data_IF_551343928511
#
_entry.id   IF_551343928511
#
_cell.length_a   1.000
_cell.length_b   1.000
_cell.length_c   1.000
_cell.angle_alpha   90.00
_cell.angle_beta   90.00
_cell.angle_gamma   90.00
#
_symmetry.space_group_name_H-M   'P 1'
#
loop_
_entity.id
_entity.type
_entity.pdbx_description
1 polymer ?
#
# COMPACT_ATOMS: atom_id res chain seq x y z
N UNK A 1 26.33 23.58 50.42
CA UNK A 1 25.65 23.70 49.62
C UNK A 1 26.51 23.16 48.30
N UNK A 2 26.41 21.99 47.48
CA UNK A 2 26.78 21.52 46.30
C UNK A 2 25.61 21.85 45.44
N UNK A 3 26.26 22.54 44.25
CA UNK A 3 25.19 22.55 42.86
C UNK A 3 25.17 20.93 42.54
N UNK A 4 23.84 20.46 41.77
CA UNK A 4 23.38 19.64 41.26
C UNK A 4 23.91 20.16 39.66
N UNK A 5 24.33 19.39 39.00
CA UNK A 5 24.75 19.67 37.93
C UNK A 5 23.46 18.83 36.83
N UNK A 6 22.81 20.23 36.08
CA UNK A 6 21.82 19.83 35.77
C UNK A 6 22.25 18.66 33.91
N UNK A 7 21.83 17.84 33.79
CA UNK A 7 22.65 17.26 32.45
C UNK A 7 21.25 17.66 31.46
N UNK A 8 21.70 18.34 30.31
CA UNK A 8 21.39 18.66 29.68
C UNK A 8 21.48 17.26 28.64
N UNK A 9 20.16 16.53 27.44
CA UNK A 9 20.14 15.87 27.25
C UNK A 9 20.86 16.21 25.73
N UNK A 10 21.77 15.86 25.16
CA UNK A 10 22.33 15.90 23.79
C UNK A 10 21.16 15.12 23.46
N UNK A 11 20.88 16.03 22.21
CA UNK A 11 20.45 15.96 20.80
C UNK A 11 20.51 14.63 20.29
N UNK A 12 19.91 13.49 20.45
CA UNK A 12 21.39 12.40 20.05
C UNK A 12 20.90 12.54 18.59
N UNK A 13 22.27 12.49 17.68
CA UNK A 13 22.17 13.10 16.46
C UNK A 13 21.16 11.62 15.18
N UNK A 14 21.08 10.40 16.10
CA UNK A 14 20.07 9.73 15.50
C UNK A 14 18.74 10.22 15.22
N UNK A 15 18.27 11.23 15.51
CA UNK A 15 16.60 11.64 15.39
C UNK A 15 17.14 12.59 13.87
N UNK A 16 17.91 13.28 14.17
CA UNK A 16 18.29 14.19 12.73
C UNK A 16 18.40 13.35 11.28
N UNK A 17 19.32 12.13 11.84
CA UNK A 17 18.96 11.22 10.80
C UNK A 17 18.13 10.45 10.11
N UNK A 18 17.00 9.99 11.01
CA UNK A 18 15.74 9.97 10.87
C UNK A 18 15.18 10.82 10.10
N UNK A 19 15.02 11.87 10.71
CA UNK A 19 14.27 13.26 10.04
C UNK A 19 14.67 13.20 8.47
N UNK A 20 15.86 12.91 8.26
CA UNK A 20 16.53 12.94 7.00
C UNK A 20 16.18 12.07 6.50
N UNK A 21 16.31 10.70 6.43
CA UNK A 21 15.76 9.62 5.79
C UNK A 21 14.53 9.63 5.20
N UNK A 22 13.35 9.74 6.66
CA UNK A 22 11.80 9.92 6.38
C UNK A 22 11.49 11.13 5.20
N UNK A 23 12.34 11.92 5.64
CA UNK A 23 11.92 13.48 5.16
C UNK A 23 11.93 12.82 3.39
N UNK A 24 13.08 12.15 3.37
CA UNK A 24 14.36 11.79 1.79
C UNK A 24 12.63 11.06 1.14
N UNK A 25 12.81 9.84 1.92
CA UNK A 25 11.63 8.65 1.96
C UNK A 25 10.41 9.18 1.04
N UNK A 26 10.10 10.17 2.15
CA UNK A 26 8.48 10.80 1.33
C UNK A 26 8.81 11.35 0.29
N UNK A 27 9.28 12.08 -0.13
CA UNK A 27 10.28 12.77 -1.26
C UNK A 27 9.90 12.20 -2.39
N UNK A 28 11.00 10.63 -2.67
CA UNK A 28 10.49 9.66 -2.92
C UNK A 28 9.49 9.05 -3.14
N UNK A 29 8.82 9.14 -2.75
CA UNK A 29 7.31 8.73 -2.68
C UNK A 29 6.35 9.58 -3.51
N UNK A 30 6.58 10.60 -3.28
CA UNK A 30 5.50 11.63 -3.89
C UNK A 30 5.82 11.84 -5.09
N UNK A 31 7.33 11.99 -5.50
CA UNK A 31 7.69 11.75 -6.95
C UNK A 31 6.86 10.71 -7.63
N UNK A 32 7.69 9.68 -7.24
CA UNK A 32 7.14 8.10 -7.57
C UNK A 32 5.36 8.41 -8.00
N UNK A 33 4.48 8.72 -7.43
CA UNK A 33 3.31 8.82 -7.10
C UNK A 33 2.66 10.17 -8.37
N UNK A 34 3.81 11.08 -8.44
CA UNK A 34 3.56 12.17 -9.35
C UNK A 34 3.88 11.57 -10.53
N UNK A 35 4.80 10.92 -10.94
CA UNK A 35 5.39 10.28 -12.17
C UNK A 35 4.44 8.94 -12.72
N UNK A 36 3.89 8.74 -11.80
CA UNK A 36 2.30 7.55 -12.72
C UNK A 36 1.67 7.82 -12.49
N UNK A 37 0.76 9.37 -12.24
CA UNK A 37 0.16 10.18 -12.27
C UNK A 37 -1.24 9.42 -11.70
N UNK A 38 -0.61 8.86 -10.46
CA UNK A 38 -1.48 8.48 -9.19
C UNK A 38 -1.65 9.77 -8.19
N UNK A 39 -0.95 10.55 -8.07
CA UNK A 39 -1.84 12.01 -7.72
C UNK A 39 -2.07 12.88 -8.31
N UNK A 40 -1.98 13.01 -10.00
CA UNK A 40 -2.40 13.93 -10.64
C UNK A 40 -3.83 13.09 -11.98
N UNK A 41 -4.82 13.58 -11.72
CA UNK A 41 -5.95 13.11 -13.16
C UNK A 41 -5.15 12.54 -14.02
N UNK A 42 -5.45 11.43 -14.78
CA UNK A 42 -5.53 11.52 -16.40
C UNK A 42 -5.69 12.67 -17.31
N UNK A 43 -4.75 13.53 -17.60
CA UNK A 43 -5.28 14.70 -18.57
C UNK A 43 -6.41 14.74 -19.12
N UNK A 44 -7.91 15.16 -19.56
CA UNK A 44 -8.71 14.76 -20.53
C UNK A 44 -8.34 15.68 -21.66
N UNK A 45 -7.80 15.46 -22.84
CA UNK A 45 -7.75 16.68 -23.83
C UNK A 45 -8.76 17.59 -23.39
N UNK A 46 -8.76 19.12 -23.75
CA UNK A 46 -9.32 19.98 -24.45
C UNK A 46 -9.72 19.92 -25.33
N UNK A 47 -10.90 20.36 -25.74
CA UNK A 47 -11.34 20.50 -27.53
C UNK A 47 -10.45 21.57 -28.10
N UNK A 48 -10.13 21.46 -29.34
CA UNK A 48 -9.72 22.44 -30.17
C UNK A 48 -10.27 23.59 -30.66
N UNK A 49 -9.87 24.80 -29.62
CA UNK A 49 -10.65 25.85 -29.37
C UNK A 49 -10.03 26.96 -30.09
N UNK A 50 -8.70 26.79 -30.33
CA UNK A 50 -8.48 28.01 -31.64
C UNK A 50 -7.35 26.90 -32.41
N UNK A 51 -7.45 27.02 -33.36
CA UNK A 51 -6.49 26.55 -34.62
C UNK A 51 -5.28 26.96 -34.84
N UNK A 52 -4.03 26.30 -34.79
CA UNK A 52 -2.86 26.87 -35.14
C UNK A 52 -3.11 27.80 -36.48
N UNK A 53 -1.69 28.93 -36.33
CA UNK A 53 -1.47 29.49 -37.63
C UNK A 53 -1.66 29.11 -38.67
N UNK A 54 -1.87 29.73 -39.86
CA UNK A 54 -2.14 28.67 -41.13
C UNK A 54 -0.55 28.79 -41.54
N UNK A 55 0.59 29.67 -41.36
CA UNK A 55 1.93 29.08 -41.58
C UNK A 55 2.67 27.48 -40.70
N UNK A 56 1.48 27.16 -39.72
CA UNK A 56 1.73 25.98 -39.45
C UNK A 56 0.79 24.74 -39.82
N UNK A 57 -0.04 25.21 -40.21
CA UNK A 57 -0.92 24.58 -40.72
C UNK A 57 -0.63 24.17 -42.57
N UNK A 58 0.11 23.39 -42.54
CA UNK A 58 0.13 22.71 -44.13
C UNK A 58 0.49 21.66 -44.56
N UNK A 59 -0.35 21.07 -43.24
CA UNK A 59 -0.24 19.46 -44.10
C UNK A 59 1.15 18.77 -42.91
N UNK A 60 1.76 19.67 -42.95
CA UNK A 60 3.49 19.27 -42.76
C UNK A 60 3.91 18.41 -41.06
N UNK A 61 4.21 17.73 -40.80
CA UNK A 61 4.27 17.27 -39.33
C UNK A 61 5.63 17.79 -38.62
N UNK A 62 6.56 18.30 -39.40
CA UNK A 62 7.51 18.92 -38.62
C UNK A 62 7.43 20.40 -38.32
N UNK A 63 7.70 20.69 -37.32
CA UNK A 63 7.39 22.28 -37.03
C UNK A 63 8.67 23.07 -36.37
N UNK A 64 9.02 24.19 -37.17
CA UNK A 64 10.03 24.96 -36.20
C UNK A 64 9.34 25.95 -36.10
N UNK A 65 9.86 26.71 -34.81
CA UNK A 65 9.03 28.39 -34.35
C UNK A 65 10.53 29.16 -34.15
N UNK A 66 11.27 29.93 -34.61
CA UNK A 66 12.10 30.88 -34.19
C UNK A 66 11.70 32.60 -34.51
N UNK A 67 11.64 33.25 -33.26
CA UNK A 67 11.29 34.32 -33.50
C UNK A 67 10.09 34.73 -34.01
N UNK A 68 8.80 34.04 -33.83
CA UNK A 68 7.57 34.30 -34.28
C UNK A 68 7.68 33.71 -35.72
N UNK A 69 8.58 32.91 -36.11
CA UNK A 69 8.76 32.56 -37.84
C UNK A 69 8.30 30.75 -37.54
N UNK A 70 6.94 30.60 -38.25
CA UNK A 70 7.22 29.16 -38.28
C UNK A 70 7.79 28.45 -39.83
N UNK A 71 8.62 27.36 -39.65
CA UNK A 71 8.84 26.93 -40.68
C UNK A 71 7.97 25.35 -40.89
N UNK A 72 7.38 24.61 -41.51
CA UNK A 72 7.25 23.31 -41.68
C UNK A 72 7.98 22.41 -42.79
N UNK A 73 8.05 20.96 -42.31
CA UNK A 73 9.07 20.08 -43.32
C UNK A 73 7.87 18.85 -43.12
N UNK A 74 8.39 18.48 -44.03
CA UNK A 74 7.41 16.76 -44.55
C UNK A 74 8.74 16.18 -45.26
N UNK A 75 8.59 15.09 -44.91
CA UNK A 75 9.54 13.64 -45.40
C UNK A 75 9.01 13.52 -47.60
N UNK A 76 10.97 13.37 -47.71
CA UNK A 76 10.87 13.57 -49.16
C UNK A 76 9.99 12.44 -49.69
N UNK A 77 10.16 12.07 -51.17
CA UNK A 77 8.95 10.86 -51.63
C UNK A 77 9.48 9.77 -51.36
N UNK A 78 8.94 8.54 -51.78
CA UNK A 78 9.50 7.27 -51.07
C UNK A 78 9.66 7.01 -49.65
N UNK A 79 10.16 7.93 -48.94
CA UNK A 79 10.93 7.97 -47.58
C UNK A 79 10.16 7.94 -46.55
N UNK A 80 10.05 6.75 -45.25
CA UNK A 80 9.03 6.80 -43.93
C UNK A 80 10.04 7.15 -43.10
N UNK A 81 9.98 8.00 -42.19
CA UNK A 81 10.53 7.89 -41.06
C UNK A 81 9.64 7.56 -39.70
N UNK A 82 9.74 6.41 -39.15
CA UNK A 82 9.04 5.33 -38.35
C UNK A 82 9.38 5.83 -36.96
N UNK A 83 7.83 6.35 -36.20
CA UNK A 83 8.62 7.23 -34.80
C UNK A 83 7.18 6.57 -33.77
N UNK A 84 8.40 6.30 -32.75
CA UNK A 84 7.45 5.32 -31.69
C UNK A 84 7.78 5.75 -30.23
N UNK A 85 6.35 6.13 -29.19
CA UNK A 85 5.85 6.93 -28.43
C UNK A 85 5.81 6.07 -27.39
N UNK A 86 6.20 6.97 -26.35
CA UNK A 86 5.74 6.70 -24.85
C UNK A 86 7.02 5.42 -24.14
N UNK A 87 7.29 4.81 -25.12
CA UNK A 87 8.31 3.73 -24.05
C UNK A 87 9.69 4.33 -23.66
N UNK A 88 10.28 3.57 -23.33
CA UNK A 88 10.96 2.44 -23.39
C UNK A 88 9.91 1.32 -23.00
N UNK A 89 9.49 0.43 -23.53
CA UNK A 89 8.53 -0.19 -23.21
C UNK A 89 9.34 -1.87 -22.71
N UNK A 90 9.52 -2.36 -21.69
CA UNK A 90 10.38 -3.33 -21.69
C UNK A 90 10.05 -4.87 -22.52
N UNK A 91 8.91 -5.14 -22.79
CA UNK A 91 8.28 -6.15 -23.50
C UNK A 91 8.90 -5.41 -25.21
N UNK A 92 8.38 -4.43 -25.59
CA UNK A 92 7.99 -4.25 -27.15
C UNK A 92 9.11 -3.62 -27.49
N UNK A 93 9.41 -2.52 -26.80
CA UNK A 93 11.00 -2.08 -27.35
C UNK A 93 12.30 -2.81 -27.74
N UNK A 94 12.35 -3.90 -27.19
CA UNK A 94 13.52 -5.00 -27.78
C UNK A 94 12.78 -5.64 -28.73
N UNK A 95 11.67 -6.35 -28.67
CA UNK A 95 11.11 -6.71 -29.95
C UNK A 95 11.47 -5.98 -31.56
N UNK A 96 10.70 -3.93 -31.18
CA UNK A 96 10.48 -3.91 -32.14
C UNK A 96 12.33 -3.01 -32.95
N UNK A 97 13.13 -3.15 -31.68
CA UNK A 97 14.52 -2.71 -31.86
C UNK A 97 15.34 -3.78 -33.10
N UNK A 98 14.33 -5.47 -32.54
CA UNK A 98 15.24 -6.71 -33.26
C UNK A 98 14.02 -6.51 -34.64
N UNK A 99 13.21 -6.44 -34.71
CA UNK A 99 12.35 -6.01 -36.37
C UNK A 99 13.37 -4.95 -36.88
N UNK A 100 13.81 -3.79 -36.23
CA UNK A 100 14.17 -2.85 -37.38
C UNK A 100 15.21 -3.10 -37.40
N UNK A 101 16.40 -3.79 -36.88
CA UNK A 101 17.49 -4.49 -37.23
C UNK A 101 17.49 -4.87 -38.49
N UNK A 102 16.47 -5.92 -38.23
CA UNK A 102 16.44 -7.04 -39.50
C UNK A 102 15.95 -7.05 -40.70
N UNK A 103 15.73 -5.20 -40.48
CA UNK A 103 15.00 -5.04 -42.11
C UNK A 103 16.10 -3.74 -42.40
N UNK A 104 17.18 -3.59 -41.81
CA UNK A 104 18.12 -2.63 -41.66
C UNK A 104 17.51 -0.99 -41.66
N UNK A 105 16.55 -0.76 -40.72
CA UNK A 105 15.84 0.31 -40.54
C UNK A 105 16.21 1.03 -39.08
N UNK A 106 16.29 2.01 -39.34
CA UNK A 106 16.59 3.55 -38.43
C UNK A 106 15.19 4.47 -37.89
N UNK A 107 14.74 4.46 -36.92
CA UNK A 107 13.53 4.94 -36.18
C UNK A 107 13.83 6.01 -35.45
N UNK A 108 12.76 6.87 -34.89
CA UNK A 108 13.31 7.90 -34.16
C UNK A 108 11.91 7.39 -32.86
N UNK A 109 12.65 7.29 -31.56
CA UNK A 109 12.19 6.86 -29.97
C UNK A 109 11.43 8.31 -29.15
N UNK A 110 10.28 8.67 -29.32
CA UNK A 110 9.81 9.95 -28.64
C UNK A 110 9.82 9.18 -27.26
N UNK A 111 10.53 9.41 -26.29
CA UNK A 111 10.52 8.13 -25.02
C UNK A 111 9.87 9.35 -23.87
N UNK A 112 8.97 9.13 -22.78
CA UNK A 112 8.85 8.96 -21.95
C UNK A 112 9.95 9.44 -20.49
N UNK A 113 10.01 10.45 -20.32
CA UNK A 113 11.10 10.47 -19.37
C UNK A 113 11.13 9.39 -17.94
N UNK A 114 10.02 9.28 -17.47
CA UNK A 114 9.56 8.59 -16.37
C UNK A 114 10.23 6.68 -16.92
N UNK A 115 9.76 6.12 -18.21
CA UNK A 115 9.71 5.09 -19.13
C UNK A 115 11.57 5.21 -18.94
N UNK A 116 12.30 5.95 -19.41
CA UNK A 116 13.86 5.99 -19.54
C UNK A 116 14.67 5.75 -18.72
N UNK A 117 13.95 6.95 -17.20
CA UNK A 117 14.42 6.49 -16.21
C UNK A 117 14.56 5.13 -15.04
N UNK A 118 13.59 4.36 -15.50
CA UNK A 118 12.92 3.42 -15.14
C UNK A 118 13.79 2.15 -15.90
N UNK A 119 14.30 2.48 -17.54
CA UNK A 119 14.88 1.38 -17.95
C UNK A 119 15.75 1.85 -19.21
N UNK A 120 16.77 2.48 -18.00
CA UNK A 120 18.13 3.11 -18.84
C UNK A 120 19.07 1.54 -19.48
N UNK A 121 18.99 0.84 -19.48
CA UNK A 121 19.56 -0.09 -20.42
C UNK A 121 18.80 0.42 -21.87
N UNK A 122 17.56 -0.05 -21.77
CA UNK A 122 16.63 0.10 -23.34
C UNK A 122 17.16 1.36 -23.64
N UNK A 123 17.31 2.48 -23.15
CA UNK A 123 17.77 3.78 -23.91
C UNK A 123 18.96 4.07 -24.52
N UNK A 124 19.88 2.84 -23.44
CA UNK A 124 21.33 2.52 -24.34
C UNK A 124 21.34 2.06 -25.96
N UNK A 125 20.57 0.41 -25.48
CA UNK A 125 20.30 -0.28 -26.57
C UNK A 125 19.62 0.74 -28.36
N UNK A 126 19.03 1.48 -27.78
CA UNK A 126 17.89 2.54 -28.95
C UNK A 126 19.01 3.05 -29.95
N UNK A 127 19.65 4.22 -28.90
CA UNK A 127 21.23 4.80 -28.95
C UNK A 127 22.07 3.87 -29.89
N UNK A 128 22.41 3.10 -28.94
CA UNK A 128 23.44 2.17 -29.68
C UNK A 128 23.62 1.41 -31.11
N UNK A 129 22.18 1.07 -31.25
CA UNK A 129 21.46 0.49 -32.66
C UNK A 129 21.34 1.91 -33.63
N UNK A 130 21.76 3.13 -33.90
CA UNK A 130 21.45 4.10 -34.20
C UNK A 130 20.29 4.55 -34.60
N UNK A 131 19.40 4.52 -33.75
CA UNK A 131 18.14 5.02 -33.82
C UNK A 131 18.32 6.62 -32.63
N UNK A 132 17.28 7.59 -33.42
CA UNK A 132 17.17 8.32 -33.04
C UNK A 132 16.33 8.69 -31.75
N UNK A 133 16.96 9.75 -30.48
CA UNK A 133 15.69 9.77 -29.64
C UNK A 133 15.07 11.18 -29.45
N UNK A 134 13.61 10.91 -29.40
CA UNK A 134 12.95 12.03 -29.38
C UNK A 134 12.24 12.20 -27.39
N UNK A 135 11.91 13.32 -27.36
CA UNK A 135 11.28 13.63 -25.73
C UNK A 135 9.84 13.55 -26.17
N UNK A 136 8.86 12.91 -25.36
CA UNK A 136 7.66 12.70 -25.00
C UNK A 136 7.27 13.29 -24.04
N UNK A 137 7.97 14.36 -23.15
CA UNK A 137 8.17 14.80 -21.53
C UNK A 137 7.97 13.98 -20.87
N UNK A 138 8.28 14.20 -19.83
CA UNK A 138 8.34 13.41 -18.08
C UNK A 138 7.57 12.43 -17.86
N UNK A 139 6.28 13.07 -17.19
CA UNK A 139 5.32 12.14 -17.34
C UNK A 139 4.37 12.22 -18.69
N UNK A 140 4.28 12.42 -19.47
CA UNK A 140 3.35 12.51 -21.49
C UNK A 140 2.10 13.09 -20.53
N UNK A 141 2.09 14.55 -19.79
CA UNK A 141 0.55 15.24 -19.26
C UNK A 141 0.86 16.28 -20.26
N UNK A 142 -0.58 16.60 -20.10
CA UNK A 142 -1.23 17.93 -20.75
C UNK A 142 -0.32 19.25 -21.22
N UNK A 143 0.51 19.25 -21.49
CA UNK A 143 0.97 20.88 -21.69
C UNK A 143 0.35 21.94 -21.89
N UNK A 144 -1.00 21.70 -22.37
CA UNK A 144 -1.82 22.97 -23.11
C UNK A 144 -2.42 23.85 -21.71
N UNK A 145 -2.98 22.63 -21.22
CA UNK A 145 -3.32 23.21 -19.41
C UNK A 145 -2.61 23.26 -18.40
N UNK A 146 -1.32 23.14 -18.47
CA UNK A 146 -0.37 23.00 -17.40
C UNK A 146 0.65 24.19 -17.21
N UNK A 147 0.94 24.59 -16.13
CA UNK A 147 1.65 26.28 -15.88
C UNK A 147 2.81 26.30 -16.68
N UNK A 148 3.66 27.31 -16.63
CA UNK A 148 4.59 27.66 -17.22
C UNK A 148 6.04 26.67 -16.11
N UNK A 149 5.76 26.70 -14.82
CA UNK A 149 6.64 26.10 -13.80
C UNK A 149 6.55 24.90 -14.46
N UNK A 150 5.24 23.76 -14.57
CA UNK A 150 5.07 22.58 -14.59
C UNK A 150 5.85 21.93 -16.09
N UNK A 151 5.85 23.02 -17.02
CA UNK A 151 5.84 22.33 -18.12
C UNK A 151 7.74 22.82 -18.22
N UNK A 152 8.18 23.76 -17.61
CA UNK A 152 9.37 23.72 -17.42
C UNK A 152 10.52 22.30 -16.79
N UNK A 153 9.85 21.86 -15.75
CA UNK A 153 9.88 20.73 -14.44
C UNK A 153 9.85 19.70 -16.20
N UNK A 154 8.59 19.47 -16.87
CA UNK A 154 8.69 18.40 -17.81
C UNK A 154 9.68 18.11 -19.04
N UNK A 155 10.00 19.41 -19.19
CA UNK A 155 11.05 19.26 -20.14
C UNK A 155 12.39 19.21 -19.89
N UNK A 156 12.75 19.56 -18.11
CA UNK A 156 14.16 19.76 -17.47
C UNK A 156 14.38 18.35 -17.16
N UNK A 157 13.31 17.69 -16.47
CA UNK A 157 13.16 16.40 -16.16
C UNK A 157 13.75 14.94 -16.93
N UNK A 158 12.79 15.07 -18.31
CA UNK A 158 12.94 14.55 -19.47
C UNK A 158 15.00 14.36 -19.84
N UNK A 159 15.15 15.90 -20.01
CA UNK A 159 16.75 15.53 -20.24
C UNK A 159 17.65 15.29 -19.67
N UNK A 160 17.37 15.41 -18.40
CA UNK A 160 17.61 14.86 -17.13
C UNK A 160 18.00 13.37 -16.91
N UNK A 161 16.99 12.76 -16.76
CA UNK A 161 16.62 11.37 -17.09
C UNK A 161 17.47 10.73 -18.74
N UNK A 162 17.33 11.11 -19.51
CA UNK A 162 17.98 10.95 -20.86
C UNK A 162 19.87 10.88 -20.66
N UNK A 163 20.15 12.19 -20.16
CA UNK A 163 21.42 12.27 -19.84
C UNK A 163 22.20 11.36 -18.80
N UNK A 164 21.14 11.04 -17.79
CA UNK A 164 21.40 9.84 -16.35
C UNK A 164 21.48 8.58 -17.76
N UNK A 165 20.91 8.12 -18.56
CA UNK A 165 19.98 6.91 -19.27
C UNK A 165 21.70 6.52 -19.68
N UNK A 166 21.80 7.56 -21.18
CA UNK A 166 22.39 6.97 -22.47
C UNK A 166 23.42 8.46 -22.58
N UNK A 167 23.52 9.14 -21.38
CA UNK A 167 24.33 10.41 -21.47
C UNK A 167 24.23 11.10 -23.15
N UNK A 168 23.08 11.47 -23.30
CA UNK A 168 22.49 12.13 -24.65
C UNK A 168 21.47 13.28 -24.12
N UNK A 169 20.99 14.06 -24.62
CA UNK A 169 20.38 15.10 -24.50
C UNK A 169 19.54 15.18 -26.18
N UNK A 170 18.32 15.84 -26.16
CA UNK A 170 17.66 15.87 -27.15
C UNK A 170 16.88 17.11 -27.69
N UNK A 171 16.57 17.37 -28.64
CA UNK A 171 16.36 18.69 -29.45
C UNK A 171 14.16 18.28 -30.07
N UNK A 172 14.34 17.21 -30.05
CA UNK A 172 13.09 16.66 -31.21
C UNK A 172 11.87 16.18 -29.27
N UNK A 173 11.02 17.01 -29.92
CA UNK A 173 10.06 16.72 -28.79
C UNK A 173 8.30 16.36 -29.56
N UNK A 174 7.48 15.64 -29.21
CA UNK A 174 6.03 15.61 -29.38
C UNK A 174 5.49 15.89 -28.62
N UNK A 175 4.55 16.75 -28.41
CA UNK A 175 3.48 17.02 -27.71
C UNK A 175 2.68 16.16 -27.64
N UNK A 176 2.38 15.47 -25.58
CA UNK A 176 1.75 15.06 -25.52
C UNK A 176 0.34 14.93 -25.67
N UNK A 177 -0.63 13.80 -26.12
CA UNK A 177 -1.91 14.46 -26.73
C UNK A 177 -2.63 14.63 -27.34
N UNK A 178 -1.29 15.16 -28.99
CA UNK A 178 -0.81 15.29 -30.17
C UNK A 178 -0.76 14.40 -30.83
N UNK A 179 -1.21 14.28 -32.12
CA UNK A 179 -0.68 13.24 -33.29
C UNK A 179 -0.27 14.32 -34.81
N UNK A 180 -1.49 15.09 -35.53
CA UNK A 180 -0.83 16.06 -36.59
C UNK A 180 -1.24 17.20 -36.21
N UNK A 181 -0.14 17.87 -36.65
CA UNK A 181 0.04 19.48 -36.44
C UNK A 181 -1.07 20.44 -36.07
N UNK A 182 -2.51 20.57 -36.54
CA UNK A 182 -3.03 20.82 -36.72
C UNK A 182 -3.65 20.66 -35.26
N UNK A 183 -3.77 19.50 -34.64
CA UNK A 183 -3.75 18.54 -33.64
C UNK A 183 -3.32 19.65 -31.68
N UNK A 184 -1.66 20.37 -32.28
CA UNK A 184 -1.20 21.58 -31.76
C UNK A 184 -2.12 22.51 -31.20
N UNK A 185 -3.64 22.51 -30.94
CA UNK A 185 -4.38 23.86 -31.44
C UNK A 185 -4.14 24.58 -29.68
N UNK A 186 -4.63 26.08 -29.61
CA UNK A 186 -5.19 26.52 -28.29
C UNK A 186 -3.93 26.49 -27.42
N UNK A 187 -4.04 26.14 -26.15
CA UNK A 187 -3.11 26.14 -25.31
C UNK A 187 -1.84 25.57 -25.67
N UNK A 188 -2.09 24.28 -26.58
CA UNK A 188 -1.25 23.43 -26.77
C UNK A 188 0.28 23.73 -27.96
N UNK A 189 -0.86 24.62 -28.63
CA UNK A 189 0.20 25.44 -29.52
C UNK A 189 0.91 26.60 -28.41
N UNK A 190 0.34 27.18 -27.44
CA UNK A 190 1.06 27.92 -26.60
C UNK A 190 2.31 27.00 -25.78
N UNK A 191 2.23 25.99 -25.60
CA UNK A 191 3.10 24.81 -25.05
C UNK A 191 3.71 24.61 -26.33
N UNK A 192 4.05 24.74 -27.09
CA UNK A 192 5.07 24.30 -28.35
C UNK A 192 5.34 25.20 -28.92
N UNK A 193 4.88 26.67 -28.43
CA UNK A 193 5.92 27.89 -28.58
C UNK A 193 7.09 28.32 -27.68
N UNK A 194 6.43 27.91 -26.01
CA UNK A 194 7.52 27.77 -24.90
C UNK A 194 8.39 26.72 -25.07
N UNK A 195 8.10 25.41 -25.84
CA UNK A 195 9.18 24.87 -26.14
C UNK A 195 10.15 25.00 -27.21
N UNK A 196 9.61 25.75 -28.26
CA UNK A 196 10.38 26.00 -29.11
C UNK A 196 11.40 27.07 -28.65
N UNK A 197 11.23 28.08 -27.79
CA UNK A 197 11.48 29.21 -27.37
C UNK A 197 12.77 28.62 -26.31
N UNK A 198 12.72 27.61 -25.92
CA UNK A 198 14.36 26.45 -25.30
C UNK A 198 14.80 25.52 -26.21
N UNK A 199 14.60 25.94 -27.41
CA UNK A 199 15.64 25.11 -28.79
C UNK A 199 14.87 23.75 -29.10
N UNK A 200 13.47 23.22 -28.92
CA UNK A 200 12.83 22.68 -29.20
C UNK A 200 12.29 22.93 -30.56
N UNK A 201 12.74 21.04 -31.80
CA UNK A 201 11.61 20.98 -32.52
C UNK A 201 10.55 20.04 -32.74
N UNK A 202 9.65 20.60 -32.96
CA UNK A 202 8.56 19.92 -32.62
C UNK A 202 7.86 19.14 -33.79
N UNK A 203 7.64 17.58 -33.41
CA UNK A 203 7.34 16.47 -34.25
C UNK A 203 5.89 15.35 -34.39
N UNK A 204 5.45 16.34 -35.26
CA UNK A 204 3.91 15.52 -35.31
C UNK A 204 3.93 14.46 -36.08
N UNK A 205 2.65 14.03 -36.32
CA UNK A 205 2.53 12.71 -37.49
C UNK A 205 1.91 13.22 -39.03
N UNK A 206 1.89 12.21 -40.00
CA UNK A 206 0.89 12.90 -40.88
C UNK A 206 -0.28 12.17 -40.62
N UNK A 207 -1.37 12.78 -41.44
CA UNK A 207 -2.55 11.82 -41.51
C UNK A 207 -2.16 10.65 -42.09
N UNK A 208 -3.22 9.65 -41.43
CA UNK A 208 -2.77 8.14 -42.05
C UNK A 208 -3.49 7.79 -42.99
N UNK A 209 -4.54 8.94 -43.77
CA UNK A 209 -4.76 8.85 -45.14
C UNK A 209 -3.86 9.42 -46.05
N UNK A 210 -2.45 9.55 -45.73
CA UNK A 210 -1.47 10.10 -46.83
C UNK A 210 -0.91 8.42 -46.90
N UNK A 211 -0.77 8.62 -48.26
CA UNK A 211 0.12 7.66 -48.57
C UNK A 211 1.62 7.13 -48.31
N UNK A 212 2.36 6.53 -48.01
CA UNK A 212 3.54 6.77 -47.55
C UNK A 212 4.53 6.63 -48.86
N UNK A 213 3.92 6.68 -49.79
CA UNK A 213 5.13 6.53 -51.24
C UNK A 213 4.98 8.30 -51.17
N UNK A 214 4.29 9.27 -50.70
CA UNK A 214 4.53 10.57 -51.03
C UNK A 214 5.55 10.86 -49.80
N UNK A 215 6.23 10.42 -49.04
CA UNK A 215 7.13 10.73 -47.86
C UNK A 215 6.03 10.86 -46.70
N UNK A 216 6.06 10.34 -45.48
CA UNK A 216 5.56 10.25 -44.33
C UNK A 216 6.16 10.32 -43.42
N UNK A 217 5.59 11.05 -41.66
CA UNK A 217 6.53 10.45 -40.36
C UNK A 217 5.09 9.87 -40.01
N UNK A 218 5.59 8.69 -39.78
CA UNK A 218 4.21 7.56 -39.02
C UNK A 218 4.19 7.57 -37.94
N UNK A 219 3.15 7.44 -36.92
CA UNK A 219 3.81 7.59 -35.36
C UNK A 219 2.96 5.98 -35.03
N UNK A 220 3.48 5.59 -34.28
CA UNK A 220 3.26 3.88 -33.46
C UNK A 220 3.22 4.05 -31.67
N UNK A 221 2.08 3.28 -31.56
CA UNK A 221 2.58 2.82 -29.69
C UNK A 221 3.32 1.61 -29.72
N UNK A 222 4.23 1.49 -28.72
CA UNK A 222 4.90 0.09 -28.64
C UNK A 222 3.60 -0.97 -27.94
N UNK A 223 3.30 -1.54 -28.60
CA UNK A 223 2.17 -2.58 -28.90
C UNK A 223 1.85 -3.49 -29.82
N UNK A 224 1.31 -4.65 -29.87
CA UNK A 224 1.60 -5.96 -30.55
C UNK A 224 0.90 -5.49 -31.66
N UNK A 225 -0.28 -4.69 -31.74
CA UNK A 225 -0.90 -4.18 -33.07
C UNK A 225 -0.49 -3.29 -34.20
N UNK A 226 0.87 -2.46 -33.21
CA UNK A 226 1.66 -1.45 -33.79
C UNK A 226 3.15 -2.24 -34.19
N UNK A 227 3.70 -3.20 -33.81
CA UNK A 227 4.35 -4.20 -34.32
C UNK A 227 3.85 -5.36 -35.44
N UNK A 228 2.90 -5.62 -34.97
CA UNK A 228 2.43 -6.23 -36.69
C UNK A 228 2.15 -5.17 -37.71
N UNK A 229 1.60 -3.63 -37.37
CA UNK A 229 1.59 -2.73 -38.97
C UNK A 229 2.74 -2.60 -39.18
N UNK A 230 4.06 -2.16 -38.44
CA UNK A 230 5.33 -2.01 -39.05
C UNK A 230 5.97 -3.09 -39.72
N UNK A 231 5.78 -4.22 -38.68
CA UNK A 231 5.74 -5.47 -39.69
C UNK A 231 5.14 -5.69 -41.46
N UNK A 232 4.22 -5.32 -41.61
CA UNK A 232 3.52 -5.32 -42.87
C UNK A 232 4.10 -4.38 -43.70
N UNK A 233 3.77 -3.02 -43.31
CA UNK A 233 4.69 -1.97 -43.67
C UNK A 233 6.00 -2.47 -44.38
N UNK A 234 6.78 -2.87 -43.67
CA UNK A 234 8.18 -3.86 -44.46
C UNK A 234 7.99 -4.19 -45.56
N UNK A 235 6.67 -4.93 -46.09
CA UNK A 235 6.43 -5.19 -46.91
C UNK A 235 6.32 -4.37 -47.84
N UNK A 236 6.30 -3.17 -48.13
CA UNK A 236 5.65 -2.27 -49.74
C UNK A 236 6.97 -2.11 -49.98
N UNK A 237 7.10 -2.77 -51.42
CA UNK A 237 8.23 -2.31 -52.19
C UNK A 237 8.63 -1.16 -52.89
N UNK A 238 7.40 0.16 -52.63
CA UNK A 238 7.33 1.33 -52.95
C UNK A 238 8.12 2.68 -52.32
N UNK A 239 8.08 2.12 -50.66
CA UNK A 239 9.23 2.88 -49.99
C UNK A 239 10.57 2.19 -50.25
N UNK A 240 11.29 3.01 -50.38
CA UNK A 240 12.58 3.32 -50.55
C UNK A 240 13.58 3.31 -49.46
N UNK A 241 13.17 4.26 -48.56
CA UNK A 241 13.63 4.45 -47.54
C UNK A 241 12.88 4.12 -45.76
N UNK A 242 13.55 3.47 -44.96
CA UNK A 242 13.08 3.82 -43.69
C UNK A 242 14.15 4.41 -42.78
N UNK A 243 13.88 5.80 -42.23
CA UNK A 243 14.75 6.85 -41.21
C UNK A 243 14.18 7.15 -40.00
N UNK A 244 14.86 7.92 -39.34
CA UNK A 244 14.84 8.73 -38.76
C UNK A 244 14.61 10.23 -39.11
N UNK A 245 13.99 11.13 -38.20
CA UNK A 245 13.14 12.19 -38.15
C UNK A 245 14.11 13.08 -38.86
N UNK A 246 15.40 13.31 -38.25
CA UNK A 246 16.24 14.54 -38.93
C UNK A 246 16.91 13.68 -39.72
N UNK A 247 17.06 12.87 -40.16
CA UNK A 247 18.24 12.12 -41.18
C UNK A 247 17.43 12.39 -42.35
N UNK A 248 15.90 11.72 -42.15
CA UNK A 248 14.42 11.99 -43.52
C UNK A 248 14.46 13.29 -43.87
N UNK A 249 15.09 14.41 -42.92
CA UNK A 249 14.89 15.48 -43.49
C UNK A 249 16.41 16.30 -43.84
N UNK A 250 17.49 15.71 -44.12
CA UNK A 250 18.85 15.91 -44.04
C UNK A 250 19.55 16.49 -43.15
N UNK A 251 18.91 16.55 -41.93
CA UNK A 251 19.75 17.04 -40.77
C UNK A 251 20.62 16.05 -40.00
N UNK A 252 21.43 16.68 -39.60
CA UNK A 252 22.52 15.78 -38.06
C UNK A 252 21.38 15.36 -36.84
N UNK A 253 21.54 13.96 -36.46
CA UNK A 253 20.55 13.75 -35.58
C UNK A 253 20.11 15.01 -34.28
N UNK A 254 19.44 15.01 -33.99
CA UNK A 254 18.93 16.14 -32.91
C UNK A 254 19.05 15.87 -31.55
N UNK A 255 19.94 14.49 -31.48
CA UNK A 255 20.60 14.01 -29.85
C UNK A 255 21.75 14.59 -29.94
N UNK A 256 22.04 15.30 -28.87
CA UNK A 256 23.55 15.92 -28.21
C UNK A 256 24.05 15.08 -27.22
N UNK A 257 25.44 14.92 -27.25
CA UNK A 257 25.77 14.53 -26.23
C UNK A 257 26.32 15.00 -24.57
N UNK A 258 25.38 14.60 -23.66
CA UNK A 258 25.34 15.22 -22.38
C UNK A 258 26.25 16.00 -21.63
N UNK A 259 26.16 17.02 -21.07
CA UNK A 259 27.30 17.40 -20.49
C UNK A 259 27.57 16.98 -18.72
N UNK A 260 28.95 16.51 -18.99
CA UNK A 260 29.25 16.19 -17.29
C UNK A 260 28.55 16.09 -16.19
N UNK A 261 28.01 17.60 -16.20
CA UNK A 261 27.23 17.82 -14.81
C UNK A 261 26.10 17.35 -14.99
N UNK A 262 25.33 17.36 -16.76
CA UNK A 262 23.82 16.73 -16.94
C UNK A 262 23.76 14.96 -16.47
N UNK A 263 25.18 14.33 -16.94
CA UNK A 263 24.99 13.29 -16.76
C UNK A 263 24.91 12.87 -14.87
N UNK A 264 25.80 13.22 -14.66
CA UNK A 264 25.55 13.46 -12.81
C UNK A 264 24.68 13.68 -12.48
N UNK A 265 24.17 14.56 -12.92
CA UNK A 265 22.51 15.08 -11.98
C UNK A 265 21.13 14.10 -12.46
N UNK A 266 22.19 13.06 -13.94
CA UNK A 266 20.47 12.11 -14.38
C UNK A 266 21.03 11.15 -13.44
N UNK A 267 22.50 10.72 -13.43
CA UNK A 267 22.25 9.09 -12.28
C UNK A 267 21.69 9.49 -11.26
N UNK A 268 22.05 10.84 -10.49
CA UNK A 268 21.38 11.26 -8.83
C UNK A 268 19.93 10.45 -9.61
N UNK A 269 19.14 11.19 -10.34
CA UNK A 269 17.77 11.35 -10.69
C UNK A 269 17.28 9.89 -10.79
N UNK A 270 18.08 8.86 -12.03
CA UNK A 270 17.86 7.58 -11.43
C UNK A 270 17.95 6.75 -10.27
N UNK A 271 19.13 7.29 -9.24
CA UNK A 271 19.19 6.66 -8.15
C UNK A 271 18.19 6.64 -7.45
N UNK A 272 17.62 8.15 -7.12
CA UNK A 272 16.54 8.40 -6.37
C UNK A 272 14.95 7.31 -6.49
N UNK A 273 14.78 7.40 -7.92
CA UNK A 273 13.81 6.36 -8.95
C UNK A 273 14.15 5.19 -8.55
N UNK A 274 15.48 4.82 -8.44
CA UNK A 274 15.59 3.41 -8.06
C UNK A 274 15.17 2.85 -6.65
N UNK A 275 15.48 3.93 -5.82
CA UNK A 275 15.33 3.62 -4.61
C UNK A 275 13.53 3.82 -3.95
N UNK A 276 12.93 4.71 -4.47
CA UNK A 276 11.56 4.63 -4.40
C UNK A 276 10.45 3.27 -4.93
N UNK A 277 11.37 3.12 -6.16
CA UNK A 277 10.70 1.73 -6.80
C UNK A 277 10.92 0.63 -5.96
N UNK A 278 12.11 0.53 -5.56
CA UNK A 278 12.80 -0.76 -4.40
C UNK A 278 11.43 -0.38 -3.36
N UNK A 279 11.70 0.28 -2.98
CA UNK A 279 11.03 0.58 -1.31
C UNK A 279 9.48 0.05 -1.26
N UNK A 280 8.78 0.79 -2.60
CA UNK A 280 7.62 0.44 -2.91
C UNK A 280 7.32 -0.86 -2.92
N UNK A 281 8.16 -1.75 -3.67
CA UNK A 281 7.60 -2.90 -3.80
C UNK A 281 7.93 -4.23 -2.49
N UNK A 282 9.08 -3.41 -1.74
CA UNK A 282 9.19 -3.89 -0.30
C UNK A 282 7.98 -3.78 0.50
N UNK A 283 7.92 -2.78 0.51
CA UNK A 283 6.48 -2.48 1.46
C UNK A 283 5.26 -3.41 1.30
N UNK A 284 5.23 -3.35 -0.13
CA UNK A 284 3.94 -4.39 -0.97
C UNK A 284 4.46 -5.62 -0.34
N UNK A 285 5.54 -6.10 -0.70
CA UNK A 285 5.65 -7.58 -0.63
C UNK A 285 5.47 -7.79 1.10
N UNK A 286 6.12 -6.85 1.89
CA UNK A 286 5.68 -7.00 3.28
C UNK A 286 4.48 -6.94 3.78
N UNK A 287 3.61 -6.27 3.32
CA UNK A 287 2.49 -5.92 4.02
C UNK A 287 1.49 -7.10 2.95
N UNK A 288 1.89 -7.65 1.81
CA UNK A 288 1.31 -8.89 1.20
C UNK A 288 1.49 -10.35 2.19
N UNK A 289 2.99 -10.19 2.78
CA UNK A 289 3.06 -11.70 3.80
C UNK A 289 2.06 -11.45 4.88
N UNK A 290 2.31 -9.94 5.56
CA UNK A 290 1.94 -9.86 6.87
C UNK A 290 0.23 -10.34 6.99
N UNK A 291 -0.43 -9.34 5.64
CA UNK A 291 -1.82 -10.23 5.42
C UNK A 291 -2.08 -11.73 5.34
N UNK A 292 -0.88 -12.24 4.66
CA UNK A 292 -1.37 -13.68 4.32
C UNK A 292 -1.10 -14.54 5.52
N UNK A 293 -0.63 -14.02 6.66
CA UNK A 293 0.02 -14.97 7.61
C UNK A 293 -1.10 -14.41 8.74
N UNK A 294 -1.57 -13.19 8.54
CA UNK A 294 -2.79 -12.82 9.79
C UNK A 294 -3.74 -13.65 9.01
N UNK A 295 -4.35 -13.69 7.78
CA UNK A 295 -5.45 -14.43 7.05
C UNK A 295 -5.32 -16.13 7.89
N UNK A 296 -3.83 -16.57 7.60
CA UNK A 296 -3.38 -17.90 8.02
C UNK A 296 -4.25 -18.20 9.53
N UNK A 297 -3.76 -17.26 10.35
CA UNK A 297 -3.71 -17.22 11.73
C UNK A 297 -5.29 -17.68 12.02
N UNK A 298 -6.17 -16.68 11.11
CA UNK A 298 -7.27 -16.48 11.44
C UNK A 298 -8.47 -17.62 11.21
N UNK A 299 -7.83 -18.31 10.17
CA UNK A 299 -8.26 -19.55 9.31
C UNK A 299 -7.97 -20.44 10.56
N UNK A 300 -6.19 -20.64 10.89
CA UNK A 300 -5.90 -21.89 12.29
C UNK A 300 -6.83 -21.48 13.60
N UNK A 301 -6.95 -20.33 14.00
CA UNK A 301 -8.21 -20.34 14.83
C UNK A 301 -9.87 -20.32 15.06
N UNK A 302 -10.17 -20.35 13.81
CA UNK A 302 -11.52 -21.09 13.34
C UNK A 302 -11.45 -22.59 13.73
N UNK A 303 -10.18 -23.14 12.75
CA UNK A 303 -10.27 -23.99 12.54
C UNK A 303 -10.02 -25.29 14.22
N UNK A 304 -9.24 -24.59 14.84
CA UNK A 304 -8.50 -25.11 16.16
C UNK A 304 -9.87 -24.50 17.01
N UNK A 305 -10.69 -23.81 17.27
CA UNK A 305 -11.70 -23.30 18.23
C UNK A 305 -13.09 -24.54 17.36
N UNK A 306 -12.99 -24.47 16.51
CA UNK A 306 -13.96 -26.10 16.35
C UNK A 306 -13.37 -27.23 16.32
N UNK A 307 -12.50 -27.52 16.64
CA UNK A 307 -11.68 -28.80 16.94
C UNK A 307 -12.12 -29.10 18.11
N UNK A 308 -11.84 -28.09 19.04
CA UNK A 308 -12.23 -28.09 20.61
C UNK A 308 -12.89 -27.72 20.77
N UNK A 309 -14.31 -27.23 20.35
CA UNK A 309 -15.58 -27.57 20.49
C UNK A 309 -16.11 -28.82 20.08
N UNK A 310 -15.78 -29.51 19.25
CA UNK A 310 -15.79 -30.86 18.68
C UNK A 310 -15.65 -31.90 19.73
N UNK A 311 -14.13 -31.25 20.16
CA UNK A 311 -13.59 -32.65 21.20
C UNK A 311 -14.02 -32.43 22.15
N UNK A 312 -14.56 -31.59 22.87
CA UNK A 312 -15.27 -30.95 24.35
C UNK A 312 -16.94 -31.67 23.96
N UNK A 313 -17.54 -31.85 22.61
CA UNK A 313 -18.41 -32.70 22.48
C UNK A 313 -18.44 -34.25 21.95
N UNK A 314 -17.31 -34.62 21.89
CA UNK A 314 -16.60 -36.23 21.86
C UNK A 314 -16.42 -36.43 23.14
N UNK A 315 -15.53 -35.75 24.06
CA UNK A 315 -14.95 -35.96 25.34
C UNK A 315 -16.33 -36.19 26.40
N UNK A 316 -17.55 -36.30 25.59
CA UNK A 316 -18.39 -36.99 26.89
C UNK A 316 -19.20 -38.40 26.57
N UNK A 317 -17.73 -39.02 26.66
CA UNK A 317 -18.03 -40.28 26.14
C UNK A 317 -19.32 -40.40 27.14
N UNK A 318 -20.64 -40.82 27.15
CA UNK A 318 -21.55 -41.08 28.46
C UNK A 318 -21.22 -39.50 29.15
N UNK A 319 -22.47 -38.74 29.15
CA UNK A 319 -24.15 -39.82 29.63
C UNK A 319 -25.01 -38.66 29.22
N UNK A 320 -26.12 -39.43 28.20
CA UNK A 320 -27.33 -39.08 28.24
C UNK A 320 -27.65 -39.57 29.71
N UNK A 321 -28.87 -38.59 30.39
CA UNK A 321 -29.35 -39.41 32.22
C UNK A 321 -28.33 -39.53 33.21
N UNK A 322 -26.92 -38.15 33.31
CA UNK A 322 -26.45 -38.08 34.75
C UNK A 322 -27.97 -37.22 35.36
N UNK A 323 -28.43 -37.85 36.50
CA UNK A 323 -29.65 -36.96 36.77
C UNK A 323 -28.94 -35.67 37.37
N UNK A 324 -30.03 -34.28 37.36
CA UNK A 324 -29.51 -33.05 37.54
C UNK A 324 -28.90 -33.42 38.98
N UNK A 325 -27.98 -32.94 39.56
CA UNK A 325 -27.50 -32.59 40.91
C UNK A 325 -28.54 -31.97 41.48
N UNK A 326 -29.50 -31.96 42.34
CA UNK A 326 -30.30 -31.00 42.79
C UNK A 326 -30.51 -31.46 44.59
N UNK A 327 -29.39 -32.14 45.08
CA UNK A 327 -29.39 -32.68 46.29
C UNK A 327 -28.96 -31.35 46.88
N UNK A 328 -29.72 -30.92 48.47
CA UNK A 328 -29.24 -30.31 49.17
C UNK A 328 -27.55 -29.80 49.34
N UNK A 329 -26.74 -28.62 49.61
CA UNK A 329 -25.62 -28.09 49.52
C UNK A 329 -25.40 -27.30 50.80
N UNK A 330 -24.46 -27.45 51.18
CA UNK A 330 -23.49 -26.53 52.57
C UNK A 330 -22.66 -25.81 52.12
N UNK A 331 -22.76 -24.27 52.20
CA UNK A 331 -22.03 -23.41 51.38
C UNK A 331 -20.91 -22.92 52.54
N UNK A 332 -19.38 -22.75 53.18
CA UNK A 332 -18.68 -22.85 53.87
C UNK A 332 -17.85 -21.20 53.69
N UNK A 333 -18.23 -20.10 54.71
CA UNK A 333 -17.92 -19.27 54.23
C UNK A 333 -16.43 -18.66 55.69
N UNK A 334 -15.54 -19.14 55.74
CA UNK A 334 -14.40 -19.04 56.54
C UNK A 334 -14.18 -16.82 56.32
N UNK A 335 -14.33 -17.11 57.41
CA UNK A 335 -14.49 -14.60 57.48
C UNK A 335 -13.51 -14.28 58.68
N UNK A 336 -12.44 -13.45 58.38
CA UNK A 336 -11.76 -12.70 59.19
C UNK A 336 -11.30 -11.36 58.46
N UNK A 337 -12.37 -10.56 59.51
CA UNK A 337 -11.98 -9.05 59.12
C UNK A 337 -12.48 -8.65 57.68
N UNK A 338 -13.73 -9.37 57.24
CA UNK A 338 -14.67 -9.19 55.88
C UNK A 338 -16.22 -8.13 55.94
N UNK A 339 -15.79 -7.02 56.89
CA UNK A 339 -16.65 -6.20 57.17
C UNK A 339 -17.25 -5.76 55.72
N UNK A 340 -15.95 -5.04 54.68
CA UNK A 340 -16.85 -4.71 53.50
C UNK A 340 -17.98 -5.74 52.66
N UNK A 341 -17.05 -7.14 53.07
CA UNK A 341 -17.64 -7.96 51.34
C UNK A 341 -18.71 -9.05 52.22
N UNK A 342 -18.96 -9.53 53.49
CA UNK A 342 -19.98 -10.40 54.20
C UNK A 342 -20.91 -10.20 53.81
N UNK A 343 -21.78 -9.40 53.86
CA UNK A 343 -23.35 -8.73 53.40
C UNK A 343 -23.25 -9.42 52.22
N UNK A 344 -22.44 -8.68 51.25
CA UNK A 344 -23.00 -8.79 49.55
C UNK A 344 -23.03 -10.41 49.21
N UNK A 345 -21.69 -10.54 49.94
CA UNK A 345 -21.72 -12.12 49.44
C UNK A 345 -22.81 -13.23 50.31
N UNK A 346 -23.23 -13.19 51.36
CA UNK A 346 -24.12 -14.23 51.68
C UNK A 346 -25.82 -13.75 51.18
N UNK A 347 -25.71 -12.56 50.92
CA UNK A 347 -26.86 -12.41 49.91
C UNK A 347 -27.06 -12.68 48.65
N UNK A 348 -25.52 -12.52 48.15
CA UNK A 348 -25.95 -13.01 46.51
C UNK A 348 -26.52 -14.78 46.43
N UNK A 349 -25.36 -15.78 47.79
CA UNK A 349 -25.93 -16.64 48.00
C UNK A 349 -27.20 -17.24 48.47
N UNK A 350 -28.02 -16.14 49.00
CA UNK A 350 -29.24 -16.72 49.23
C UNK A 350 -30.14 -16.29 48.31
N UNK A 351 -29.87 -15.44 46.95
CA UNK A 351 -30.30 -15.07 45.84
C UNK A 351 -30.42 -16.42 44.56
N UNK A 352 -29.93 -17.16 44.97
CA UNK A 352 -29.02 -18.65 44.31
C UNK A 352 -30.41 -19.21 43.75
N UNK A 353 -30.57 -20.01 42.52
CA UNK A 353 -31.74 -20.53 42.35
C UNK A 353 -31.48 -22.14 42.66
N UNK A 354 -31.04 -22.55 43.40
CA UNK A 354 -30.56 -23.89 44.35
C UNK A 354 -31.54 -23.64 45.36
N UNK A 355 -32.32 -24.49 45.33
CA UNK A 355 -33.24 -24.42 46.50
C UNK A 355 -32.52 -24.78 47.79
N UNK A 356 -32.25 -25.49 47.89
CA UNK A 356 -32.02 -25.99 48.84
C UNK A 356 -30.35 -25.95 49.48
N UNK A 357 -29.90 -24.95 50.70
CA UNK A 357 -29.05 -24.11 50.53
C UNK A 357 -28.83 -24.13 52.56
N UNK A 358 -27.88 -24.33 53.33
CA UNK A 358 -27.15 -23.88 54.29
C UNK A 358 -26.13 -23.33 54.28
N UNK A 359 -26.18 -22.74 54.67
CA UNK A 359 -24.93 -20.82 54.85
C UNK A 359 -24.43 -21.14 56.00
N UNK A 360 -23.51 -21.37 56.20
CA UNK A 360 -22.19 -21.32 57.44
C UNK A 360 -21.19 -20.34 57.25
N UNK A 361 -21.47 -18.98 58.32
CA UNK A 361 -20.36 -18.69 58.00
C UNK A 361 -19.28 -18.66 59.10
N UNK A 362 -18.49 -18.98 59.05
CA UNK A 362 -17.12 -19.06 59.90
C UNK A 362 -16.60 -17.87 60.72
N UNK A 363 -16.94 -17.37 61.69
CA UNK A 363 -15.87 -15.90 62.26
C UNK A 363 -14.62 -16.31 62.79
N UNK A 364 -13.43 -16.41 62.22
CA UNK A 364 -12.30 -16.73 62.50
C UNK A 364 -11.80 -15.33 63.38
N UNK A 365 -12.40 -15.35 64.41
CA UNK A 365 -12.00 -13.83 65.61
C UNK A 365 -12.09 -12.68 65.02
N UNK A 366 -13.17 -12.13 64.61
CA UNK A 366 -13.09 -11.11 63.20
C UNK A 366 -13.01 -9.76 64.53
N UNK A 367 -12.33 -8.84 64.61
CA UNK A 367 -12.02 -7.77 65.09
C UNK A 367 -12.91 -6.39 64.86
N UNK A 368 -13.23 -6.30 63.67
CA UNK A 368 -14.47 -5.88 63.06
C UNK A 368 -15.53 -6.27 63.04
N UNK A 369 -16.97 -5.54 62.46
CA UNK A 369 -18.61 -5.94 62.45
C UNK A 369 -18.69 -6.92 61.38
N UNK A 370 -17.77 -8.22 61.14
CA UNK A 370 -17.94 -9.17 59.95
C UNK A 370 -18.82 -9.96 60.84
N UNK A 371 -18.71 -10.52 62.07
CA UNK A 371 -19.82 -11.49 62.54
C UNK A 371 -20.72 -10.80 62.90
N UNK A 372 -20.99 -9.12 63.29
CA UNK A 372 -22.32 -9.06 63.62
C UNK A 372 -23.03 -8.45 62.36
N UNK A 373 -22.36 -8.23 60.94
CA UNK A 373 -23.39 -7.71 59.71
C UNK A 373 -23.18 -9.59 59.04
N UNK A 374 -23.31 -10.66 59.50
CA UNK A 374 -23.27 -11.98 59.46
C UNK A 374 -24.42 -12.07 59.86
N UNK A 375 -24.66 -11.86 61.57
CA UNK A 375 -25.68 -12.28 62.26
C UNK A 375 -27.31 -11.55 61.88
N UNK A 376 -26.79 -9.98 61.54
CA UNK A 376 -27.89 -9.32 61.34
C UNK A 376 -28.80 -9.92 60.08
N UNK A 377 -28.60 -11.43 59.29
CA UNK A 377 -29.20 -11.55 58.08
C UNK A 377 -30.22 -12.33 58.73
N UNK A 378 -31.09 -12.08 58.90
CA UNK A 378 -32.27 -12.97 59.07
C UNK A 378 -33.17 -13.81 58.30
N UNK A 379 -32.11 -15.00 58.24
CA UNK A 379 -32.96 -16.00 57.65
C UNK A 379 -32.50 -17.54 57.70
N UNK A 380 -33.46 -18.55 58.17
CA UNK A 380 -33.25 -19.13 58.78
C UNK A 380 -31.61 -20.27 58.06
N UNK A 381 -31.54 -20.36 56.91
CA UNK A 381 -30.65 -21.43 56.22
C UNK A 381 -29.16 -20.06 56.43
N UNK A 382 -29.33 -19.12 57.34
CA UNK A 382 -27.82 -18.66 57.54
C UNK A 382 -27.54 -19.06 58.55
N UNK A 383 -26.50 -19.29 59.22
CA UNK A 383 -25.77 -19.24 60.69
C UNK A 383 -24.76 -19.03 60.85
N UNK A 384 -24.15 -18.34 61.99
CA UNK A 384 -22.75 -18.35 62.15
C UNK A 384 -22.30 -18.18 63.42
N UNK A 385 -20.99 -19.00 62.63
CA UNK A 385 -20.20 -19.45 64.15
C UNK A 385 -19.15 -18.93 64.07
N UNK A 386 -19.42 -18.39 65.64
CA UNK A 386 -17.69 -17.74 66.17
C UNK A 386 -16.56 -18.82 66.67
N UNK A 387 -15.28 -18.35 66.29
CA UNK A 387 -13.85 -18.96 66.83
C UNK A 387 -13.16 -18.08 67.65
N UNK A 388 -11.82 -18.84 67.59
CA UNK A 388 -10.95 -17.73 68.09
C UNK A 388 -9.79 -18.14 66.88
N UNK A 389 -9.44 -16.75 66.24
CA UNK A 389 -8.18 -17.29 65.15
C UNK A 389 -7.50 -18.05 65.14
N UNK A 390 -7.73 -19.35 64.47
CA UNK A 390 -6.77 -20.59 63.70
C UNK A 390 -6.46 -20.67 62.35
N UNK A 391 -7.09 -19.57 61.42
CA UNK A 391 -6.75 -19.91 60.05
C UNK A 391 -7.70 -20.33 59.56
N UNK A 392 -7.62 -20.24 58.34
CA UNK A 392 -8.98 -20.51 57.05
C UNK A 392 -9.43 -21.70 57.08
N UNK A 393 -8.29 -22.56 57.37
CA UNK A 393 -8.17 -24.13 57.04
C UNK A 393 -8.96 -24.98 58.49
N UNK A 394 -8.56 -24.17 59.60
CA UNK A 394 -9.03 -24.52 60.83
C UNK A 394 -10.59 -23.66 60.79
N UNK A 395 -11.00 -22.72 60.66
CA UNK A 395 -12.53 -22.37 60.02
C UNK A 395 -13.22 -23.02 59.11
N UNK A 396 -12.71 -23.99 57.84
CA UNK A 396 -13.41 -24.51 57.38
C UNK A 396 -13.69 -25.87 57.95
N UNK A 397 -12.95 -26.51 58.89
CA UNK A 397 -13.03 -27.73 59.08
C UNK A 397 -14.00 -27.80 60.63
N UNK A 398 -14.14 -26.12 60.96
CA UNK A 398 -15.46 -26.39 62.35
C UNK A 398 -16.14 -25.84 61.27
N UNK A 399 -16.67 -24.86 60.19
CA UNK A 399 -17.56 -25.39 59.15
C UNK A 399 -18.74 -27.04 58.86
N UNK A 400 -17.02 -27.70 58.32
CA UNK A 400 -17.28 -28.98 58.25
C UNK A 400 -18.06 -29.66 58.79
N UNK A 401 -17.56 -29.45 60.42
CA UNK A 401 -18.60 -30.35 61.39
C UNK A 401 -19.83 -29.85 61.05
N UNK A 402 -20.11 -28.91 60.96
CA UNK A 402 -21.70 -28.43 61.23
C UNK A 402 -22.38 -28.38 59.88
N UNK A 403 -21.47 -28.58 58.38
CA UNK A 403 -22.21 -29.25 57.41
C UNK A 403 -23.38 -30.34 57.55
N UNK A 404 -24.57 -30.44 57.06
CA UNK A 404 -25.65 -30.93 57.35
C UNK A 404 -25.67 -31.95 56.18
N UNK A 405 -24.95 -31.67 54.77
CA UNK A 405 -25.21 -32.09 53.34
C UNK A 405 -23.83 -32.54 53.17
N UNK A 406 -24.24 -33.91 52.29
CA UNK A 406 -23.11 -34.22 52.20
C UNK A 406 -21.97 -33.54 50.78
N UNK A 407 -23.02 -32.78 49.96
CA UNK A 407 -22.22 -31.50 48.94
C UNK A 407 -21.66 -30.51 49.83
N UNK A 408 -20.80 -30.27 50.07
CA UNK A 408 -20.31 -29.00 50.60
C UNK A 408 -19.08 -27.90 49.86
N UNK A 409 -19.50 -26.89 49.48
CA UNK A 409 -19.31 -25.77 48.74
C UNK A 409 -18.82 -24.66 49.60
N UNK A 410 -17.35 -24.42 49.45
CA UNK A 410 -16.30 -23.62 50.23
C UNK A 410 -15.92 -22.44 49.37
N UNK A 411 -16.97 -21.04 49.46
CA UNK A 411 -16.37 -20.19 49.10
C UNK A 411 -15.86 -18.78 50.08
N UNK A 412 -15.21 -17.79 49.18
CA UNK A 412 -14.86 -16.72 50.10
C UNK A 412 -15.55 -15.95 50.22
N UNK A 413 -15.37 -14.96 51.34
CA UNK A 413 -16.28 -14.05 52.03
C UNK A 413 -16.36 -12.35 51.24
N UNK A 414 -15.70 -12.42 50.14
CA UNK A 414 -15.47 -11.34 49.36
C UNK A 414 -16.24 -11.72 48.41
N UNK A 415 -16.46 -12.61 47.38
CA UNK A 415 -17.02 -13.25 46.40
C UNK A 415 -18.85 -12.67 45.91
N UNK A 416 -18.89 -12.55 45.31
CA UNK A 416 -20.51 -12.17 44.73
C UNK A 416 -20.85 -13.40 43.62
N UNK A 417 -21.92 -14.13 43.73
CA UNK A 417 -22.26 -14.98 42.73
C UNK A 417 -23.37 -14.40 41.97
N UNK A 418 -22.89 -15.46 40.61
CA UNK A 418 -24.35 -15.34 39.75
C UNK A 418 -25.20 -16.08 40.34
N UNK A 419 -27.19 -16.02 40.12
CA UNK A 419 -27.96 -16.88 40.68
C UNK A 419 -27.75 -18.33 40.78
N UNK A 420 -27.34 -18.79 39.35
CA UNK A 420 -27.40 -20.17 38.95
C UNK A 420 -25.92 -20.97 39.35
N UNK A 421 -24.79 -19.94 39.67
CA UNK A 421 -23.21 -20.61 39.95
C UNK A 421 -23.36 -22.14 40.59
N UNK A 422 -23.68 -21.48 41.97
CA UNK A 422 -24.05 -23.01 42.89
C UNK A 422 -24.58 -24.26 42.18
N UNK A 423 -25.42 -23.94 41.40
CA UNK A 423 -26.62 -25.31 40.59
C UNK A 423 -25.55 -25.55 39.47
N UNK A 424 -25.16 -24.46 38.58
CA UNK A 424 -23.87 -25.47 37.49
C UNK A 424 -23.01 -26.32 37.99
N UNK A 425 -22.16 -25.66 39.31
CA UNK A 425 -21.11 -26.30 39.71
C UNK A 425 -21.44 -27.31 40.44
N UNK A 426 -22.35 -27.71 41.08
CA UNK A 426 -22.34 -28.92 41.17
C UNK A 426 -22.66 -29.80 40.12
N UNK A 427 -23.31 -30.23 39.07
CA UNK A 427 -23.43 -31.15 38.33
C UNK A 427 -22.62 -32.01 37.72
N UNK A 428 -20.92 -31.59 38.19
CA UNK A 428 -20.08 -32.32 37.60
C UNK A 428 -20.57 -33.74 38.74
N UNK A 429 -20.50 -33.68 39.80
CA UNK A 429 -20.80 -34.31 40.50
C UNK A 429 -21.87 -35.29 40.24
N UNK A 430 -22.59 -35.69 39.56
CA UNK A 430 -23.69 -36.34 38.99
C UNK A 430 -23.13 -37.72 38.48
N UNK A 431 -21.53 -37.41 37.84
CA UNK A 431 -20.65 -39.23 37.10
C UNK A 431 -20.08 -39.28 39.07
N UNK A 432 -20.24 -40.52 39.25
CA UNK A 432 -19.65 -41.09 40.30
C UNK A 432 -18.51 -41.30 40.61
N UNK A 433 -17.58 -40.95 39.75
CA UNK A 433 -16.12 -40.83 39.52
C UNK A 433 -15.42 -39.51 39.92
N UNK A 434 -16.12 -38.65 39.93
CA UNK A 434 -15.89 -37.31 40.26
C UNK A 434 -15.92 -36.84 41.84
N UNK A 435 -14.78 -36.72 42.74
CA UNK A 435 -15.43 -36.21 44.23
C UNK A 435 -15.12 -34.75 44.98
N UNK A 436 -14.95 -33.83 43.49
CA UNK A 436 -14.58 -32.67 43.76
C UNK A 436 -14.63 -31.94 42.23
N UNK A 437 -15.08 -30.90 42.20
CA UNK A 437 -15.31 -29.83 41.19
C UNK A 437 -14.56 -28.05 41.80
N UNK A 438 -13.72 -28.07 41.37
CA UNK A 438 -13.45 -26.47 41.09
C UNK A 438 -13.73 -25.59 39.82
N UNK A 439 -13.97 -23.87 40.28
CA UNK A 439 -14.60 -23.48 39.47
C UNK A 439 -13.77 -22.24 39.34
#
# INVERSE_FOLDING_TARGET
MSPRHAHRPEPRGHWLLLIVVVSAVAAALVFEGWANHEVASRPTRSPCATPIPKAADTGKPVVRIDGGRVQTAGMPARTVALTFDGGPDPVWTPRLLDLLRAHHAHATFFLSGVQAARHPELVRRIRAEGHEIGSLTYTGSDLGSASAVRTRLELSLTQTALAGSAGTTTKLLRLPLTTQADTMCGGEWTAARRAAERGYLLVAADRPTRKPERGVIQQYSQTDGAYSEVKKLFGNRKIEKYTTVSEGLGQAPADDPASTVGQVQGMALLQVQSIGHGFVQAMAWTLGVTGTLALLRLVLLIFFARAHVRRLHRFRPGSPWLREVNEPVTVLIPAYNEEAGIESTVRSLLASTHRWLQIIVIDDGSTDRTADLATWIDDPRVSVIRQRNAGKAAALNTGLVHAHHDIVVMVDADTVFEPDAIHRLVQPLAHPAIGAVSG
#
